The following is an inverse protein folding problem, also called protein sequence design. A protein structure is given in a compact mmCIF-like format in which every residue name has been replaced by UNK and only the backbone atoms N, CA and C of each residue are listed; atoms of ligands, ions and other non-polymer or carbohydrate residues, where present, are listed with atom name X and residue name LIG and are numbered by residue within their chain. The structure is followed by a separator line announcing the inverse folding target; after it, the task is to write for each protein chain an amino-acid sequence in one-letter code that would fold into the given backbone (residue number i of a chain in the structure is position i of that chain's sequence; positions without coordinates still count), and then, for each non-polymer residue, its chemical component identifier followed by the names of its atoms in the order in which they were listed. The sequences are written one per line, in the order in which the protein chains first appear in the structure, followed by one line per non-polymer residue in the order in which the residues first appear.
data_IF_197069904195
#
_entry.id   IF_197069904195
#
_cell.length_a   1.000
_cell.length_b   1.000
_cell.length_c   1.000
_cell.angle_alpha   90.00
_cell.angle_beta   90.00
_cell.angle_gamma   90.00
#
_symmetry.space_group_name_H-M   'P 1'
#
loop_
_entity.id
_entity.type
_entity.pdbx_description
1 polymer ?
#
# COMPACT_ATOMS: atom_id res chain seq x y z
N UNK A 1 -0.40 14.65 1.04
CA UNK A 1 -1.23 14.17 1.63
C UNK A 1 -1.81 12.78 0.60
N UNK A 2 -1.94 11.72 0.45
CA UNK A 2 -2.89 10.76 -0.06
C UNK A 2 -2.96 9.64 0.25
N UNK A 3 -2.52 9.29 1.99
CA UNK A 3 -3.51 8.54 2.49
C UNK A 3 -4.57 8.70 2.78
N UNK A 4 -5.44 8.04 2.23
CA UNK A 4 -6.97 7.87 2.14
C UNK A 4 -7.60 7.98 3.87
N UNK A 5 -8.08 8.70 4.30
CA UNK A 5 -8.63 8.41 5.86
C UNK A 5 -9.40 7.28 6.18
N UNK A 6 -10.05 6.40 5.03
CA UNK A 6 -10.45 5.06 5.30
C UNK A 6 -9.57 4.14 5.19
N UNK A 7 -8.15 4.63 4.45
CA UNK A 7 -6.77 3.25 4.97
C UNK A 7 -6.33 3.43 6.07
N UNK A 8 -6.50 5.05 6.64
CA UNK A 8 -5.62 5.57 7.45
C UNK A 8 -6.33 4.86 8.92
N UNK A 9 -7.81 5.53 9.43
CA UNK A 9 -8.61 5.08 10.11
C UNK A 9 -8.49 3.41 11.00
N UNK A 10 -8.68 2.47 9.86
CA UNK A 10 -8.65 0.98 10.53
C UNK A 10 -6.87 0.44 10.58
N UNK A 11 -5.82 1.09 10.02
CA UNK A 11 -4.66 0.65 10.68
C UNK A 11 -4.21 1.08 11.62
N UNK A 12 -4.78 2.58 12.11
CA UNK A 12 -4.42 2.69 13.51
C UNK A 12 -5.37 2.20 14.50
N UNK A 13 -6.76 2.04 14.11
CA UNK A 13 -7.31 0.98 15.15
C UNK A 13 -6.71 -0.53 15.22
N UNK A 14 -5.68 -0.92 14.25
CA UNK A 14 -5.99 -1.91 14.43
C UNK A 14 -4.09 -2.41 15.35
N UNK A 15 -3.50 -1.28 15.24
CA UNK A 15 -2.61 -0.91 15.94
C UNK A 15 -2.73 -0.81 17.57
N UNK A 16 -3.52 -0.37 17.93
CA UNK A 16 -4.34 -0.11 19.33
C UNK A 16 -4.88 -1.97 19.60
N UNK A 17 -4.70 -2.64 19.43
CA UNK A 17 -5.70 -4.24 19.20
C UNK A 17 -4.27 -5.38 19.40
N UNK A 18 -4.51 -5.59 20.37
CA UNK A 18 -3.29 -6.46 20.66
C UNK A 18 -3.17 -7.97 19.77
N UNK A 19 -4.26 -7.88 19.26
CA UNK A 19 -4.42 -9.50 18.82
C UNK A 19 -4.68 -9.42 17.05
N UNK A 20 -4.96 -7.94 16.59
CA UNK A 20 -5.51 -7.36 15.53
C UNK A 20 -4.34 -7.15 14.13
N UNK A 21 -4.44 -7.46 13.21
CA UNK A 21 -3.73 -7.54 11.74
C UNK A 21 -4.32 -6.79 10.96
N UNK A 22 -3.81 -5.95 10.01
CA UNK A 22 -4.24 -5.01 9.10
C UNK A 22 -3.78 -5.74 7.56
N UNK A 23 -4.83 -5.75 6.92
CA UNK A 23 -4.08 -5.55 5.16
C UNK A 23 -4.84 -4.84 4.33
N UNK A 24 -4.16 -4.24 3.28
CA UNK A 24 -4.73 -4.28 1.95
C UNK A 24 -3.92 -3.89 0.62
N UNK A 25 -4.49 -3.83 -0.19
CA UNK A 25 -4.13 -3.70 -1.81
C UNK A 25 -4.27 -2.02 -2.12
N UNK A 26 -3.11 -1.80 -2.92
CA UNK A 26 -2.92 -0.35 -3.89
C UNK A 26 -1.99 -0.50 -4.87
N UNK A 27 -3.24 0.24 -5.72
CA UNK A 27 -2.03 0.41 -7.59
C UNK A 27 -1.73 1.98 -7.09
N UNK A 28 -0.80 2.18 -6.05
CA UNK A 28 -0.30 4.20 -6.04
C UNK A 28 0.82 3.64 -5.26
N UNK A 29 1.68 3.76 -5.43
CA UNK A 29 3.40 3.75 -4.64
C UNK A 29 2.82 5.14 -3.85
N UNK A 30 2.31 5.44 -2.65
CA UNK A 30 2.51 5.99 -1.75
C UNK A 30 3.36 6.27 -0.44
N UNK A 31 4.58 6.47 -0.81
CA UNK A 31 5.91 6.96 0.00
C UNK A 31 5.64 7.87 1.34
N UNK A 32 4.56 8.78 1.57
CA UNK A 32 4.12 8.76 3.19
C UNK A 32 3.68 7.46 3.72
N UNK A 33 3.29 6.39 3.23
CA UNK A 33 3.46 5.21 4.34
C UNK A 33 4.39 4.74 5.01
N UNK A 34 5.57 4.83 3.93
CA UNK A 34 6.82 4.20 5.10
C UNK A 34 7.31 5.02 6.43
N UNK A 35 6.83 6.41 6.50
CA UNK A 35 6.94 6.72 7.63
C UNK A 35 5.82 6.49 8.95
N UNK A 36 5.34 5.70 8.03
CA UNK A 36 4.20 5.55 9.09
C UNK A 36 3.96 4.03 10.20
N UNK A 37 4.57 4.15 11.55
CA UNK A 37 4.72 3.26 12.55
C UNK A 37 3.36 2.22 12.42
N UNK A 38 3.57 1.19 11.78
CA UNK A 38 2.35 0.22 11.95
C UNK A 38 2.96 -0.63 12.79
N UNK A 39 3.92 -0.69 13.82
CA UNK A 39 4.34 -1.55 14.92
C UNK A 39 4.24 -3.34 13.97
N UNK A 40 4.51 -3.41 13.27
CA UNK A 40 4.56 -4.53 11.96
C UNK A 40 2.93 -5.60 11.86
N UNK A 41 2.23 -4.72 12.12
CA UNK A 41 0.79 -5.03 11.99
C UNK A 41 0.24 -4.58 11.12
N UNK A 42 0.96 -4.47 9.75
CA UNK A 42 -0.02 -3.93 8.67
C UNK A 42 0.72 -3.92 7.83
N UNK A 43 0.22 -5.13 6.74
CA UNK A 43 0.63 -5.66 5.72
C UNK A 43 0.27 -4.63 4.53
N UNK A 44 0.99 -4.20 3.78
CA UNK A 44 0.69 -3.41 2.70
C UNK A 44 0.84 -4.32 1.09
N UNK A 45 -0.02 -4.08 0.51
CA UNK A 45 -0.11 -5.16 -0.73
C UNK A 45 0.26 -4.20 -2.13
N UNK A 46 0.61 -4.36 -3.07
CA UNK A 46 0.71 -3.35 -4.63
C UNK A 46 0.24 -4.87 -5.55
N UNK A 47 -1.10 -4.19 -6.33
CA UNK A 47 -1.82 -4.93 -7.07
C UNK A 47 -0.84 -4.66 -8.57
N UNK A 48 -0.37 -6.13 -9.34
CA UNK A 48 0.24 -6.16 -10.42
C UNK A 48 -0.32 -7.46 -11.67
N UNK A 49 0.14 -6.25 -12.35
CA UNK A 49 -0.66 -6.76 -13.66
C UNK A 49 0.50 -6.65 -15.06
N UNK A 50 0.82 -7.65 -15.94
CA UNK A 50 1.53 -7.78 -16.95
C UNK A 50 1.39 -6.01 -17.58
N UNK A 51 2.38 -5.66 -17.91
CA UNK A 51 2.38 -4.19 -18.45
C UNK A 51 1.75 -3.72 -19.61
N UNK A 52 1.54 -4.32 -20.80
CA UNK A 52 1.00 -4.45 -21.44
C UNK A 52 -0.42 -4.12 -21.31
N UNK A 53 -1.13 -5.12 -20.37
CA UNK A 53 -2.48 -4.94 -20.16
C UNK A 53 -2.82 -3.86 -18.86
N UNK A 54 -1.51 -3.61 -18.12
CA UNK A 54 -1.75 -2.77 -17.30
C UNK A 54 -2.23 -1.10 -18.35
N UNK A 55 -1.69 -1.04 -18.89
CA UNK A 55 -1.25 0.03 -19.85
C UNK A 55 -2.99 0.37 -20.34
N UNK A 56 -3.73 -0.42 -20.61
CA UNK A 56 -5.42 -0.09 -21.30
C UNK A 56 -6.31 0.31 -20.04
N UNK A 57 -6.19 -0.88 -18.65
CA UNK A 57 -6.92 -1.13 -17.88
C UNK A 57 -6.62 -0.50 -16.40
N UNK A 58 -5.37 0.01 -16.29
CA UNK A 58 -5.26 0.59 -15.20
C UNK A 58 -4.82 2.22 -15.39
N UNK A 59 -5.78 2.95 -16.03
CA UNK A 59 -5.73 4.32 -15.89
C UNK A 59 -5.84 4.99 -14.57
N UNK A 60 -4.43 5.98 -14.54
CA UNK A 60 -4.82 7.02 -13.09
C UNK A 60 -3.80 6.37 -12.18
N UNK A 61 -3.24 4.79 -12.39
CA UNK A 61 -2.54 4.62 -11.43
C UNK A 61 -1.31 4.59 -11.52
N UNK A 62 -0.11 4.29 -10.18
CA UNK A 62 1.45 4.50 -10.75
C UNK A 62 1.43 3.21 -11.73
N UNK A 63 2.40 3.35 -12.19
CA UNK A 63 3.02 2.59 -13.64
C UNK A 63 3.45 0.86 -12.69
N UNK A 64 2.95 -0.03 -13.59
CA UNK A 64 4.16 -1.39 -12.49
C UNK A 64 5.22 -1.08 -12.74
N UNK A 65 6.04 -0.30 -13.09
CA UNK A 65 7.61 -0.69 -12.63
C UNK A 65 7.78 0.05 -11.44
N UNK A 66 6.91 1.08 -11.05
CA UNK A 66 7.14 2.07 -9.89
C UNK A 66 6.72 1.63 -8.88
N UNK A 67 5.55 0.26 -8.93
CA UNK A 67 4.99 -0.85 -8.25
C UNK A 67 6.09 -1.53 -7.55
N UNK A 68 6.62 -2.14 -8.48
CA UNK A 68 7.69 -2.97 -8.25
C UNK A 68 8.88 -2.51 -7.40
N UNK A 69 9.50 -1.06 -8.18
CA UNK A 69 11.03 -1.03 -6.99
C UNK A 69 10.21 -0.50 -5.74
N UNK A 70 9.04 -0.11 -5.47
CA UNK A 70 8.89 0.67 -4.42
C UNK A 70 8.57 -0.54 -3.35
N UNK A 71 8.22 -2.15 -3.63
CA UNK A 71 8.12 -3.13 -3.17
C UNK A 71 9.30 -3.29 -2.18
N UNK A 72 10.16 -3.12 -2.40
CA UNK A 72 11.64 -2.87 -1.43
C UNK A 72 11.67 -2.13 -0.28
N UNK A 73 11.02 -0.52 -0.79
CA UNK A 73 11.33 0.30 0.28
C UNK A 73 10.16 -0.34 1.73
N UNK A 74 9.56 -1.10 1.28
CA UNK A 74 7.94 -1.46 2.34
C UNK A 74 8.24 -2.77 2.90
N UNK A 75 9.70 -3.29 2.65
CA UNK A 75 10.07 -4.60 3.18
C UNK A 75 10.31 -4.39 4.62
N UNK A 76 9.58 -4.40 5.31
CA UNK A 76 9.52 -4.74 7.04
C UNK A 76 10.16 -5.93 7.93
#
# INVERSE_FOLDING_TARGET
MLVSGNVREPCDLFRMLPTAKASFATKFVNRELLQWDSMGRTRIRFSLMPHETAKVTDIRTSPIAERIAAINDFAC
#
